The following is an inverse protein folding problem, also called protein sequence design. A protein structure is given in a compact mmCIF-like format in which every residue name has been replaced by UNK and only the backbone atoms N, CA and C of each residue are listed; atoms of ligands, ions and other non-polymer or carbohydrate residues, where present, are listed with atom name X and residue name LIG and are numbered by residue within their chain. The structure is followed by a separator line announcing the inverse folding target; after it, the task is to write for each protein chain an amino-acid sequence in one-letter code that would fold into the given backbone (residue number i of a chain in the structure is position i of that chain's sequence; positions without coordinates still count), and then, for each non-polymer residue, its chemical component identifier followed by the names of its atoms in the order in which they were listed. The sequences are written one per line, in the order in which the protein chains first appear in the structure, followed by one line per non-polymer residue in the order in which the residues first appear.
data_IF_463996462499
#
_entry.id   IF_463996462499
#
_cell.length_a   1.000
_cell.length_b   1.000
_cell.length_c   1.000
_cell.angle_alpha   90.00
_cell.angle_beta   90.00
_cell.angle_gamma   90.00
#
_symmetry.space_group_name_H-M   'P 1'
#
loop_
_entity.id
_entity.type
_entity.pdbx_description
1 polymer ?
#
# COMPACT_ATOMS: atom_id res chain seq x y z
N UNK A 1 -5.42 -10.60 -14.06
CA UNK A 1 -4.61 -11.02 -15.38
C UNK A 1 -3.72 -9.91 -15.22
N UNK A 2 -2.04 -10.43 -15.24
CA UNK A 2 -1.19 -9.71 -15.12
C UNK A 2 -0.70 -9.65 -16.68
N UNK A 3 -1.14 -8.44 -17.32
CA UNK A 3 -1.32 -8.08 -18.67
C UNK A 3 0.89 -7.59 -18.58
N UNK A 4 1.21 -8.92 -18.90
CA UNK A 4 2.96 -8.62 -19.07
C UNK A 4 2.80 -7.51 -20.17
N UNK A 5 2.90 -6.05 -19.71
CA UNK A 5 3.25 -4.86 -20.08
C UNK A 5 4.63 -5.19 -20.30
N UNK A 6 5.60 -4.88 -21.64
CA UNK A 6 7.26 -4.96 -21.48
C UNK A 6 7.60 -3.99 -21.03
N UNK A 7 7.61 -3.87 -19.59
CA UNK A 7 8.11 -2.89 -18.05
C UNK A 7 9.62 -3.24 -18.08
N UNK A 8 9.81 -4.34 -18.33
CA UNK A 8 11.66 -4.69 -18.42
C UNK A 8 12.02 -3.82 -19.67
N UNK A 9 13.09 -2.62 -19.01
CA UNK A 9 13.89 -1.96 -19.47
C UNK A 9 14.87 -2.76 -20.21
N UNK A 10 15.36 -3.34 -21.64
CA UNK A 10 15.89 -3.39 -22.08
C UNK A 10 17.53 -3.24 -22.21
N UNK A 11 18.70 -3.81 -21.48
CA UNK A 11 20.05 -3.13 -20.80
C UNK A 11 20.92 -3.57 -21.75
N UNK A 12 21.77 -2.63 -22.38
CA UNK A 12 22.75 -2.93 -22.71
C UNK A 12 23.85 -3.71 -22.36
N UNK A 13 24.62 -4.70 -22.16
CA UNK A 13 25.71 -5.32 -21.48
C UNK A 13 26.38 -4.54 -20.29
N UNK A 14 26.71 -4.99 -18.97
CA UNK A 14 26.94 -3.78 -18.14
C UNK A 14 28.99 -3.47 -18.46
N UNK A 15 29.19 -2.34 -18.44
CA UNK A 15 30.81 -1.51 -18.90
C UNK A 15 31.40 -2.54 -17.87
N UNK A 16 32.24 -3.39 -18.44
CA UNK A 16 33.70 -3.98 -18.66
C UNK A 16 34.27 -4.35 -19.74
N UNK A 17 34.88 -3.94 -20.58
CA UNK A 17 36.00 -4.61 -21.38
C UNK A 17 35.92 -6.36 -21.43
N UNK A 18 36.45 -6.74 -20.26
CA UNK A 18 36.17 -8.21 -19.95
C UNK A 18 35.01 -9.09 -19.95
N UNK A 19 34.26 -8.58 -19.48
CA UNK A 19 32.42 -9.10 -19.64
C UNK A 19 31.75 -9.10 -20.49
N UNK A 20 31.74 -7.84 -21.79
CA UNK A 20 31.20 -7.32 -22.48
C UNK A 20 31.47 -8.68 -23.59
N UNK A 21 32.92 -9.11 -23.89
CA UNK A 21 33.11 -9.96 -25.08
C UNK A 21 32.22 -11.69 -24.39
N UNK A 22 32.68 -11.99 -23.53
CA UNK A 22 32.06 -12.93 -22.78
C UNK A 22 30.36 -13.20 -23.12
N UNK A 23 29.85 -11.65 -22.69
CA UNK A 23 28.35 -11.84 -22.70
C UNK A 23 27.97 -12.01 -24.18
N UNK A 24 28.82 -11.01 -24.87
CA UNK A 24 28.32 -11.26 -26.46
C UNK A 24 28.65 -13.23 -27.03
N UNK A 25 29.79 -13.59 -26.60
CA UNK A 25 30.04 -15.21 -26.81
C UNK A 25 28.49 -16.05 -25.87
N UNK A 26 28.13 -15.47 -25.18
CA UNK A 26 26.67 -16.74 -24.46
C UNK A 26 25.78 -16.76 -25.92
N UNK A 27 25.04 -18.04 -25.86
CA UNK A 27 23.77 -18.06 -26.35
C UNK A 27 22.65 -17.57 -25.92
N UNK A 28 21.65 -16.85 -26.51
CA UNK A 28 20.38 -16.02 -25.84
C UNK A 28 20.09 -17.43 -25.12
N UNK A 29 19.12 -17.31 -24.24
CA UNK A 29 18.89 -18.24 -22.95
C UNK A 29 18.60 -17.70 -21.68
N UNK A 30 18.48 -18.88 -21.17
CA UNK A 30 18.88 -18.70 -19.65
C UNK A 30 20.13 -18.95 -19.07
N UNK A 31 20.75 -17.96 -18.37
CA UNK A 31 21.97 -17.85 -17.61
C UNK A 31 22.20 -18.22 -15.95
N UNK A 32 22.71 -18.47 -15.43
CA UNK A 32 23.21 -18.49 -13.95
C UNK A 32 24.76 -18.32 -13.63
N UNK A 33 24.83 -17.54 -12.41
CA UNK A 33 26.12 -16.98 -12.20
C UNK A 33 26.45 -16.66 -10.34
N UNK A 34 27.31 -16.52 -10.13
CA UNK A 34 27.31 -16.27 -8.64
C UNK A 34 26.04 -15.13 -8.14
N UNK A 35 25.33 -14.16 -8.75
CA UNK A 35 24.95 -13.15 -8.02
C UNK A 35 23.11 -13.51 -8.54
N UNK A 36 22.99 -14.52 -9.02
CA UNK A 36 21.76 -15.19 -9.62
C UNK A 36 21.57 -15.45 -10.86
N UNK A 37 20.38 -15.92 -11.40
CA UNK A 37 19.60 -16.11 -12.89
C UNK A 37 18.98 -14.70 -13.75
N UNK A 38 19.65 -14.55 -15.20
CA UNK A 38 19.29 -14.13 -15.82
C UNK A 38 18.80 -14.61 -17.25
N UNK A 39 18.30 -13.77 -18.17
CA UNK A 39 18.38 -14.15 -19.49
C UNK A 39 18.50 -13.34 -20.64
N UNK A 40 19.35 -13.87 -21.78
CA UNK A 40 19.76 -13.30 -22.50
C UNK A 40 18.93 -13.11 -23.49
N UNK A 41 18.82 -12.22 -24.39
CA UNK A 41 17.88 -11.94 -25.75
C UNK A 41 18.88 -12.64 -27.05
N UNK A 42 18.23 -12.66 -27.95
CA UNK A 42 19.19 -13.04 -29.25
C UNK A 42 20.01 -12.14 -29.92
N UNK A 43 19.69 -10.53 -29.29
CA UNK A 43 20.46 -9.83 -29.64
C UNK A 43 21.94 -9.39 -28.55
N UNK A 44 22.08 -10.30 -27.46
CA UNK A 44 22.89 -10.05 -26.55
C UNK A 44 22.35 -9.04 -25.20
N UNK A 45 21.43 -8.23 -25.49
CA UNK A 45 20.52 -7.57 -24.46
C UNK A 45 19.97 -8.71 -23.48
N UNK A 46 19.88 -7.93 -22.29
CA UNK A 46 18.95 -8.75 -21.28
C UNK A 46 17.86 -7.98 -20.50
N UNK A 47 17.29 -8.23 -20.03
CA UNK A 47 15.74 -7.70 -19.15
C UNK A 47 16.29 -7.09 -17.60
N UNK A 48 15.82 -6.13 -17.66
CA UNK A 48 16.10 -5.33 -15.84
C UNK A 48 14.89 -4.58 -15.80
N UNK A 49 14.74 -4.22 -14.39
CA UNK A 49 14.07 -3.71 -13.81
C UNK A 49 12.26 -3.53 -14.36
N UNK A 50 11.52 -4.56 -13.91
CA UNK A 50 9.90 -5.34 -14.35
C UNK A 50 10.02 -6.64 -14.34
N UNK A 51 8.92 -6.20 -15.18
CA UNK A 51 8.23 -7.63 -15.74
C UNK A 51 8.72 -8.35 -17.25
N UNK A 52 8.41 -9.67 -17.01
CA UNK A 52 8.80 -10.30 -18.65
C UNK A 52 7.89 -11.44 -18.69
N UNK A 53 7.34 -11.99 -19.91
CA UNK A 53 6.80 -12.47 -20.17
C UNK A 53 7.69 -14.00 -21.32
N UNK A 54 8.83 -14.67 -20.29
CA UNK A 54 9.62 -15.60 -21.53
C UNK A 54 8.85 -16.71 -21.23
N UNK A 55 8.52 -17.65 -22.83
CA UNK A 55 7.77 -19.15 -23.03
C UNK A 55 6.60 -19.37 -22.06
N UNK A 56 5.71 -17.96 -21.93
CA UNK A 56 4.50 -17.92 -21.62
C UNK A 56 4.58 -18.02 -20.04
N UNK A 57 5.62 -17.56 -19.31
CA UNK A 57 5.78 -17.70 -17.80
C UNK A 57 6.25 -15.84 -17.52
N UNK A 58 5.56 -15.74 -16.66
CA UNK A 58 5.99 -13.87 -16.04
C UNK A 58 7.13 -14.04 -15.01
N UNK A 59 8.50 -13.21 -14.98
CA UNK A 59 9.38 -12.76 -14.08
C UNK A 59 9.61 -11.58 -13.94
N UNK A 60 9.88 -11.87 -12.18
CA UNK A 60 10.80 -10.57 -12.60
C UNK A 60 11.80 -10.48 -12.15
N UNK A 61 12.80 -9.03 -12.97
CA UNK A 61 14.27 -8.57 -13.01
C UNK A 61 14.39 -7.65 -12.42
N UNK A 62 15.43 -7.63 -11.19
CA UNK A 62 15.96 -6.40 -11.02
C UNK A 62 16.53 -5.45 -12.04
N UNK A 63 17.23 -4.42 -10.87
CA UNK A 63 17.86 -2.97 -11.66
C UNK A 63 19.04 -3.58 -12.38
N UNK A 64 19.68 -5.12 -11.88
CA UNK A 64 20.81 -5.38 -12.64
C UNK A 64 20.63 -6.76 -13.78
N UNK A 65 19.35 -6.99 -13.50
CA UNK A 65 18.71 -8.06 -14.58
C UNK A 65 18.56 -10.00 -13.84
N UNK A 66 18.67 -9.57 -12.65
CA UNK A 66 18.89 -10.72 -12.02
C UNK A 66 17.25 -11.18 -11.87
N UNK A 67 16.80 -12.49 -11.99
CA UNK A 67 15.23 -12.48 -11.58
C UNK A 67 14.87 -12.35 -9.81
N UNK A 68 13.75 -11.92 -9.33
CA UNK A 68 13.35 -12.02 -8.34
C UNK A 68 12.60 -13.09 -7.95
N UNK A 69 12.71 -13.17 -6.69
CA UNK A 69 12.28 -14.65 -6.00
C UNK A 69 11.26 -13.75 -4.67
N UNK A 70 10.27 -14.31 -4.31
CA UNK A 70 9.27 -14.55 -3.16
C UNK A 70 8.35 -13.16 -3.51
N UNK A 71 8.19 -12.08 -2.71
CA UNK A 71 7.47 -11.28 -2.89
C UNK A 71 7.82 -9.92 -3.57
N UNK A 72 7.48 -9.26 -4.58
CA UNK A 72 8.04 -7.97 -5.39
C UNK A 72 6.65 -7.55 -5.16
N UNK A 73 6.84 -5.95 -4.83
CA UNK A 73 5.77 -4.97 -4.90
C UNK A 73 5.84 -4.23 -6.13
N UNK A 74 5.17 -3.86 -6.75
CA UNK A 74 4.97 -2.91 -7.87
C UNK A 74 3.91 -2.04 -7.79
N UNK A 75 4.14 -0.68 -7.59
CA UNK A 75 3.02 0.13 -7.55
C UNK A 75 2.04 0.18 -5.83
N UNK A 76 0.73 -0.28 -6.13
CA UNK A 76 -0.03 -1.14 -5.70
C UNK A 76 -0.14 -2.23 -5.09
N UNK A 77 0.53 -3.14 -5.83
CA UNK A 77 0.16 -4.28 -5.62
C UNK A 77 1.75 -5.01 -5.37
N UNK A 78 1.03 -6.40 -4.56
CA UNK A 78 2.19 -6.87 -4.71
C UNK A 78 2.21 -8.85 -5.15
N UNK A 79 3.66 -9.13 -5.85
CA UNK A 79 3.22 -10.29 -6.49
C UNK A 79 4.36 -11.15 -6.49
N UNK A 80 3.91 -12.19 -6.34
CA UNK A 80 5.09 -13.66 -5.52
C UNK A 80 5.64 -14.42 -6.83
N UNK A 81 6.98 -14.20 -6.52
CA UNK A 81 7.52 -15.34 -7.47
C UNK A 81 8.23 -16.25 -6.94
N UNK A 82 7.81 -17.71 -7.27
CA UNK A 82 8.51 -18.83 -6.70
C UNK A 82 10.01 -18.88 -7.02
N UNK A 83 10.64 -20.08 -6.20
CA UNK A 83 12.13 -20.11 -6.25
C UNK A 83 12.60 -20.37 -7.54
N UNK A 84 11.94 -20.71 -8.71
CA UNK A 84 12.51 -20.59 -9.90
C UNK A 84 12.22 -18.88 -10.92
N UNK A 85 11.81 -18.56 -10.18
CA UNK A 85 11.65 -17.12 -10.07
C UNK A 85 10.48 -16.95 -11.56
N UNK A 86 9.63 -18.02 -11.21
CA UNK A 86 8.08 -17.71 -12.39
C UNK A 86 6.71 -17.31 -11.18
N UNK A 87 6.15 -16.25 -11.21
CA UNK A 87 5.21 -15.79 -11.34
C UNK A 87 4.19 -16.40 -10.88
N UNK A 88 3.67 -16.55 -9.74
CA UNK A 88 2.28 -17.50 -8.78
C UNK A 88 1.02 -16.87 -8.47
N UNK A 89 0.42 -16.44 -9.20
CA UNK A 89 -0.68 -15.58 -9.25
C UNK A 89 -1.90 -15.97 -7.94
N UNK A 90 -1.33 -17.60 -7.67
CA UNK A 90 -2.39 -17.94 -6.10
C UNK A 90 -1.95 -17.23 -5.06
N UNK A 91 -0.73 -16.73 -5.25
CA UNK A 91 -0.17 -16.36 -3.49
C UNK A 91 -0.56 -15.16 -3.73
N UNK A 92 -1.58 -14.86 -2.54
CA UNK A 92 -2.04 -13.69 -2.23
C UNK A 92 -1.30 -13.17 -0.63
N UNK A 93 -0.65 -11.80 -0.32
CA UNK A 93 0.13 -11.38 0.31
C UNK A 93 -1.07 -11.01 1.73
N UNK A 94 -1.02 -11.38 2.94
CA UNK A 94 -2.26 -11.70 3.38
C UNK A 94 -1.91 -10.02 3.70
N UNK A 95 -3.45 -9.04 3.74
CA UNK A 95 -3.39 -7.60 3.92
C UNK A 95 -4.16 -7.72 5.50
N UNK A 96 -4.06 -6.74 6.43
CA UNK A 96 -4.58 -6.44 7.71
C UNK A 96 -4.84 -4.78 7.60
N UNK A 97 -6.02 -4.55 8.05
CA UNK A 97 -6.34 -3.30 7.75
C UNK A 97 -6.56 -2.71 9.36
N UNK A 98 -5.99 -2.36 10.07
CA UNK A 98 -6.27 -1.69 11.62
C UNK A 98 -6.93 -0.91 11.56
N UNK A 99 -8.58 -0.59 12.67
CA UNK A 99 -9.15 0.42 12.76
C UNK A 99 -9.66 0.48 13.66
N UNK A 100 -9.61 1.70 14.35
CA UNK A 100 -10.05 2.24 15.66
C UNK A 100 -11.36 3.04 15.89
N UNK A 101 -12.12 2.82 16.59
CA UNK A 101 -13.51 3.63 16.78
C UNK A 101 -13.41 4.46 18.19
N UNK A 102 -13.98 5.51 17.95
CA UNK A 102 -14.70 6.11 19.43
C UNK A 102 -13.66 7.32 20.00
N UNK A 103 -12.67 7.05 19.64
CA UNK A 103 -11.44 7.81 20.19
C UNK A 103 -11.55 9.98 19.11
N UNK A 104 -10.86 10.12 19.98
CA UNK A 104 -9.23 10.21 20.55
C UNK A 104 -9.96 10.04 21.89
N UNK A 105 -8.70 9.13 23.40
CA UNK A 105 -8.62 9.03 24.37
C UNK A 105 -7.78 9.41 25.23
N UNK A 106 -7.69 8.92 26.38
CA UNK A 106 -6.80 8.72 27.31
C UNK A 106 -5.78 7.98 27.01
N UNK A 107 -5.47 7.16 25.94
CA UNK A 107 -5.01 5.85 25.73
C UNK A 107 -4.61 5.90 24.21
N UNK A 108 -4.88 6.86 23.76
CA UNK A 108 -4.30 7.55 22.37
C UNK A 108 -3.26 7.79 22.16
N UNK A 109 -2.23 8.35 22.62
CA UNK A 109 -0.54 8.33 22.17
C UNK A 109 -0.10 7.04 23.05
N UNK A 110 -0.29 5.98 23.62
CA UNK A 110 -0.09 4.93 23.98
C UNK A 110 -0.38 4.46 22.73
N UNK A 111 -1.34 4.14 22.44
CA UNK A 111 -1.50 3.39 21.03
C UNK A 111 -0.50 4.30 19.59
N UNK A 112 -0.65 5.21 19.34
CA UNK A 112 0.32 5.93 18.48
C UNK A 112 1.60 5.58 18.54
N UNK A 113 2.05 5.52 19.83
CA UNK A 113 3.90 5.40 20.26
C UNK A 113 3.49 3.39 19.68
N UNK A 114 2.90 2.41 20.26
CA UNK A 114 2.95 1.55 19.60
C UNK A 114 2.93 0.99 17.97
N UNK A 115 1.99 2.00 17.48
CA UNK A 115 2.42 1.92 15.71
C UNK A 115 3.38 2.56 15.11
N UNK A 116 3.54 3.51 15.75
CA UNK A 116 5.03 4.21 15.47
C UNK A 116 6.59 3.41 15.66
N UNK A 117 6.40 2.23 16.94
CA UNK A 117 7.43 1.58 17.40
C UNK A 117 7.60 0.27 16.44
N UNK A 118 6.25 0.12 15.50
CA UNK A 118 6.24 -0.81 14.61
C UNK A 118 6.12 -1.33 12.90
N UNK A 119 6.22 0.50 12.87
CA UNK A 119 5.79 1.00 11.40
C UNK A 119 4.42 0.82 10.91
N UNK A 120 3.25 0.56 11.34
CA UNK A 120 2.02 -0.01 11.24
C UNK A 120 1.65 1.51 11.09
N UNK A 121 0.46 1.23 10.46
CA UNK A 121 -0.25 2.71 10.23
C UNK A 121 -1.92 1.94 10.49
N UNK A 122 -2.84 2.93 10.90
CA UNK A 122 -4.50 2.23 10.94
C UNK A 122 -5.18 3.65 10.57
N UNK A 123 -6.53 3.13 10.29
CA UNK A 123 -7.55 4.45 10.23
C UNK A 123 -8.37 4.64 11.72
N UNK A 124 -8.18 5.77 12.01
CA UNK A 124 -9.15 6.50 13.15
C UNK A 124 -10.62 7.15 12.87
N UNK A 125 -11.24 6.52 13.67
CA UNK A 125 -12.96 6.71 13.17
C UNK A 125 -12.97 7.65 14.32
N UNK A 126 -12.86 8.81 14.71
CA UNK A 126 -13.22 10.02 15.57
C UNK A 126 -14.61 10.30 15.91
N UNK A 127 -14.85 10.88 17.10
CA UNK A 127 -16.12 11.10 17.27
C UNK A 127 -15.54 12.90 17.53
N UNK A 128 -15.95 13.64 16.59
CA UNK A 128 -15.88 14.52 16.78
C UNK A 128 -15.78 15.82 18.36
N UNK A 129 -16.58 15.18 19.34
CA UNK A 129 -16.67 15.83 20.82
C UNK A 129 -15.21 15.39 21.34
N UNK A 130 -14.88 14.33 20.98
CA UNK A 130 -13.98 13.61 22.00
C UNK A 130 -12.40 14.44 21.03
N UNK A 131 -12.76 15.05 19.63
CA UNK A 131 -11.33 15.53 18.96
C UNK A 131 -11.42 16.79 19.74
N UNK A 132 -12.20 17.40 20.05
CA UNK A 132 -11.77 18.67 20.48
C UNK A 132 -11.10 18.72 21.91
N UNK A 133 -11.34 17.71 23.02
CA UNK A 133 -11.06 17.42 24.30
C UNK A 133 -9.43 17.02 24.25
N UNK A 134 -8.72 16.08 22.98
CA UNK A 134 -7.72 15.99 22.50
C UNK A 134 -7.42 16.10 20.90
N UNK A 135 -6.55 17.75 21.11
CA UNK A 135 -6.64 18.10 19.65
C UNK A 135 -5.40 17.89 18.56
N UNK A 136 -4.21 17.42 19.69
CA UNK A 136 -3.16 17.08 19.04
C UNK A 136 -2.94 15.77 18.65
N UNK A 137 -4.28 14.52 19.16
CA UNK A 137 -4.02 13.48 18.46
C UNK A 137 -4.07 13.56 16.90
N UNK A 138 -5.41 14.07 16.27
CA UNK A 138 -5.81 13.54 15.22
C UNK A 138 -4.32 14.40 13.88
N UNK A 139 -3.47 15.15 14.58
CA UNK A 139 -2.37 15.94 14.06
C UNK A 139 -1.21 14.85 13.86
N UNK A 140 -0.99 14.33 15.18
CA UNK A 140 -0.08 13.05 15.36
C UNK A 140 -0.54 11.99 14.16
N UNK A 141 -1.37 11.55 14.42
CA UNK A 141 -2.26 10.16 13.53
C UNK A 141 -1.79 10.71 12.11
N UNK A 142 -1.86 11.87 11.88
CA UNK A 142 -1.54 12.19 9.98
C UNK A 142 0.13 12.44 10.16
N UNK A 143 0.75 12.57 10.75
CA UNK A 143 2.23 12.48 10.79
C UNK A 143 2.76 11.24 11.14
N UNK A 144 2.21 10.79 11.54
CA UNK A 144 2.70 8.85 11.86
C UNK A 144 1.96 7.95 10.38
N UNK A 145 1.55 8.66 9.77
CA UNK A 145 1.05 7.96 8.01
C UNK A 145 -0.35 7.47 8.25
N UNK A 146 -1.37 7.92 9.48
CA UNK A 146 -2.87 6.90 9.39
C UNK A 146 -3.51 7.91 8.87
N UNK A 147 -4.26 7.37 8.28
CA UNK A 147 -5.93 8.13 8.01
C UNK A 147 -7.01 8.63 9.37
N UNK A 148 -7.35 9.52 9.18
CA UNK A 148 -7.96 10.30 10.00
C UNK A 148 -9.62 10.11 9.24
N UNK A 149 -10.85 9.63 9.83
CA UNK A 149 -12.56 9.40 9.16
C UNK A 149 -12.96 9.71 10.62
N UNK A 150 -14.21 10.13 10.02
CA UNK A 150 -15.12 10.40 10.92
C UNK A 150 -16.36 9.34 11.55
N UNK A 151 -16.30 9.26 12.96
CA UNK A 151 -17.64 8.24 13.49
C UNK A 151 -18.47 9.30 13.74
N UNK A 152 -19.58 10.26 13.39
CA UNK A 152 -20.22 11.15 13.86
C UNK A 152 -19.46 12.31 14.89
N UNK A 153 -20.42 13.09 15.42
CA UNK A 153 -19.76 13.75 16.49
C UNK A 153 -20.26 13.19 17.96
N UNK A 154 -20.82 12.63 18.50
CA UNK A 154 -21.49 12.20 19.49
C UNK A 154 -21.87 10.82 19.79
N UNK A 155 -21.49 10.27 18.78
CA UNK A 155 -21.92 8.49 18.37
C UNK A 155 -23.46 8.29 18.67
N UNK A 156 -24.51 9.10 17.77
CA UNK A 156 -25.83 9.00 17.75
C UNK A 156 -25.95 8.43 16.64
N UNK A 157 -27.10 7.23 16.98
CA UNK A 157 -27.72 6.15 15.83
C UNK A 157 -27.98 7.12 14.92
N UNK A 158 -27.66 7.05 14.02
CA UNK A 158 -28.09 8.08 12.77
C UNK A 158 -29.78 7.57 12.58
N UNK A 159 -29.84 6.49 12.03
CA UNK A 159 -31.29 6.13 11.66
C UNK A 159 -32.07 6.54 12.64
N UNK A 160 -31.93 7.08 13.68
CA UNK A 160 -32.95 7.43 14.62
C UNK A 160 -33.50 9.60 14.33
N UNK A 161 -32.41 9.41 13.58
CA UNK A 161 -32.77 11.19 13.53
C UNK A 161 -33.04 11.72 11.64
N UNK A 162 -32.90 13.10 11.66
CA UNK A 162 -33.77 13.28 10.11
C UNK A 162 -32.25 13.76 9.75
N UNK A 163 -31.95 14.17 8.42
CA UNK A 163 -31.32 13.51 7.41
C UNK A 163 -30.33 15.01 7.51
N UNK A 164 -30.83 16.08 8.14
CA UNK A 164 -30.32 17.61 8.13
C UNK A 164 -29.65 16.97 10.01
N UNK A 165 -29.92 16.22 10.23
CA UNK A 165 -29.19 16.40 11.77
C UNK A 165 -27.99 15.59 11.26
N UNK A 166 -28.45 14.42 10.70
CA UNK A 166 -27.25 13.31 10.06
C UNK A 166 -25.82 14.16 9.69
N UNK A 167 -26.00 15.13 8.28
CA UNK A 167 -25.30 16.27 7.63
C UNK A 167 -24.27 16.88 8.94
N UNK A 168 -25.43 17.88 10.26
CA UNK A 168 -24.46 18.30 11.29
C UNK A 168 -23.71 17.21 11.76
N UNK A 169 -24.27 15.75 11.73
CA UNK A 169 -22.98 15.11 12.53
C UNK A 169 -21.68 14.86 12.33
N UNK A 170 -21.74 15.06 11.13
CA UNK A 170 -20.83 14.66 10.07
C UNK A 170 -19.77 16.00 10.10
N UNK A 171 -20.29 17.34 9.89
CA UNK A 171 -20.06 18.71 9.43
C UNK A 171 -19.53 19.47 10.49
N UNK A 172 -20.05 18.86 11.84
CA UNK A 172 -19.22 19.33 13.16
C UNK A 172 -18.12 18.51 13.51
N UNK A 173 -17.90 17.36 13.01
CA UNK A 173 -16.76 16.23 13.12
C UNK A 173 -15.85 17.15 12.61
N UNK A 174 -16.03 17.05 11.08
CA UNK A 174 -14.86 17.67 9.93
C UNK A 174 -14.58 18.97 10.41
N UNK A 175 -15.48 19.90 10.95
CA UNK A 175 -14.96 21.27 11.67
C UNK A 175 -14.04 21.25 12.92
N UNK A 176 -14.15 20.29 13.63
CA UNK A 176 -13.50 19.90 14.37
C UNK A 176 -11.70 19.27 14.23
N UNK A 177 -11.69 18.91 13.16
CA UNK A 177 -10.76 18.08 12.46
C UNK A 177 -9.48 19.02 11.93
N UNK A 178 -10.49 19.87 11.06
CA UNK A 178 -9.64 20.93 10.50
C UNK A 178 -9.35 21.69 11.14
N UNK A 179 -10.04 22.06 12.68
CA UNK A 179 -9.54 22.90 13.53
C UNK A 179 -8.20 22.22 14.29
N UNK A 180 -8.00 21.06 14.67
CA UNK A 180 -7.01 20.36 15.07
C UNK A 180 -5.87 20.13 14.28
N UNK A 181 -6.33 19.72 13.09
CA UNK A 181 -4.90 19.28 12.47
C UNK A 181 -5.29 19.41 10.64
N UNK A 182 -5.64 20.56 10.48
CA UNK A 182 -6.36 21.17 9.18
C UNK A 182 -6.64 20.46 7.97
N UNK A 183 -7.12 18.99 8.18
CA UNK A 183 -7.99 18.21 7.54
C UNK A 183 -9.07 17.81 7.69
N UNK A 184 -10.06 17.66 6.75
CA UNK A 184 -11.52 16.95 7.23
C UNK A 184 -11.37 15.52 7.39
N UNK A 185 -12.13 15.12 7.65
CA UNK A 185 -12.04 13.37 7.50
C UNK A 185 -12.18 12.52 5.99
N UNK A 186 -11.41 11.72 5.66
CA UNK A 186 -11.30 11.33 4.48
C UNK A 186 -12.39 10.26 4.11
N UNK A 187 -12.84 9.38 5.54
CA UNK A 187 -13.68 8.51 5.38
C UNK A 187 -14.49 8.93 6.55
N UNK A 188 -15.85 8.15 6.25
CA UNK A 188 -16.99 7.59 7.68
C UNK A 188 -17.21 6.45 7.77
N UNK A 189 -17.31 5.90 9.01
CA UNK A 189 -17.89 5.05 9.73
C UNK A 189 -19.24 5.63 10.79
N UNK A 190 -20.29 4.46 10.15
CA UNK A 190 -21.77 5.12 10.80
C UNK A 190 -21.85 4.17 12.33
N UNK A 191 -21.94 4.94 13.19
CA UNK A 191 -22.15 4.51 14.67
C UNK A 191 -23.12 3.00 14.74
N UNK A 192 -22.50 2.09 15.37
CA UNK A 192 -23.38 1.22 15.50
C UNK A 192 -23.49 0.12 14.23
N UNK A 193 -22.57 0.76 13.53
CA UNK A 193 -22.89 -0.22 11.85
C UNK A 193 -24.28 0.44 11.14
N UNK A 194 -25.13 0.96 11.96
CA UNK A 194 -26.48 1.72 11.22
C UNK A 194 -26.67 2.44 10.35
N UNK A 195 -27.05 2.01 9.55
CA UNK A 195 -27.28 2.94 8.00
C UNK A 195 -28.21 2.53 7.38
N UNK A 196 -28.53 3.43 6.18
CA UNK A 196 -29.69 3.27 4.97
C UNK A 196 -29.19 3.99 3.80
N UNK A 197 -30.25 3.43 2.70
CA UNK A 197 -30.08 4.39 1.49
C UNK A 197 -29.84 6.00 1.62
N UNK A 198 -30.59 6.46 2.79
CA UNK A 198 -30.80 8.00 2.44
C UNK A 198 -29.24 8.31 3.31
N UNK A 199 -28.36 7.41 4.31
CA UNK A 199 -27.91 7.75 4.89
C UNK A 199 -26.21 8.00 3.96
N UNK A 200 -26.29 6.85 3.05
CA UNK A 200 -24.70 6.58 1.93
C UNK A 200 -25.00 7.08 0.65
#
# INVERSE_FOLDING_TARGET
EVQANSDAAVRQPLKGKSDTDKIAAMTAGWHEDANGKWYQNTDGTYFSNGFQDIDGVTYSFDGNGYIQTGWVEKGVKDYYFNEDGSYDPSKVRPMLALTFDDGPGEYTDELLDCLEQNNAHATFFMLGQNVSSYPDAPKRMLELGCEIGSHSWDHTQLTTIDLDAVAKQFSDTDDALIQACGQAASVARAPYGDGNSDIY
#
